data_IF_068871720312
#
_entry.id   IF_068871720312
#
_cell.length_a   1.000
_cell.length_b   1.000
_cell.length_c   1.000
_cell.angle_alpha   90.00
_cell.angle_beta   90.00
_cell.angle_gamma   90.00
#
_symmetry.space_group_name_H-M   'P 1'
#
loop_
_entity.id
_entity.type
_entity.pdbx_description
1 polymer ?
#
# COMPACT_ATOMS: atom_id res chain seq x y z
N UNK A 1 -11.43 -32.85 -6.74
CA UNK A 1 -11.43 -32.06 -6.37
C UNK A 1 -10.81 -31.12 -7.39
N UNK A 2 -12.00 -30.52 -7.42
CA UNK A 2 -11.89 -29.42 -9.04
C UNK A 2 -10.97 -28.24 -7.86
N UNK A 3 -10.07 -27.94 -8.07
CA UNK A 3 -8.87 -26.67 -7.72
C UNK A 3 -9.96 -25.70 -8.85
N UNK A 4 -10.96 -24.81 -7.83
CA UNK A 4 -11.51 -23.66 -8.48
C UNK A 4 -10.29 -22.24 -8.96
N UNK A 5 -10.10 -22.11 -10.27
CA UNK A 5 -8.79 -21.18 -10.36
C UNK A 5 -8.99 -20.35 -9.43
N UNK A 6 -8.13 -20.46 -8.54
CA UNK A 6 -7.82 -18.50 -7.68
C UNK A 6 -7.65 -17.21 -8.31
N UNK A 7 -8.66 -17.19 -8.20
CA UNK A 7 -8.50 -15.09 -8.89
C UNK A 7 -7.77 -14.99 -7.94
N UNK A 8 -6.00 -14.48 -7.71
CA UNK A 8 -5.21 -14.20 -7.02
C UNK A 8 -5.61 -12.66 -6.95
N UNK A 9 -6.49 -12.02 -6.38
CA UNK A 9 -6.27 -10.72 -6.04
C UNK A 9 -4.78 -10.37 -5.17
N UNK A 10 -4.09 -9.00 -5.79
CA UNK A 10 -3.52 -8.77 -5.19
C UNK A 10 -3.99 -7.60 -4.04
N UNK A 11 -3.12 -7.19 -2.79
CA UNK A 11 -4.04 -5.91 -2.47
C UNK A 11 -2.87 -5.34 -1.78
N UNK A 12 -2.95 -4.04 -1.71
CA UNK A 12 -1.83 -3.27 -0.79
C UNK A 12 -2.11 -2.91 0.46
N UNK A 13 -1.48 -2.51 1.56
CA UNK A 13 -1.52 -2.84 2.77
C UNK A 13 -2.66 -2.11 3.57
N UNK A 14 -2.38 -0.97 2.56
CA UNK A 14 -3.95 -0.08 2.77
C UNK A 14 -5.22 -0.65 2.36
N UNK A 15 -5.38 -1.53 1.65
CA UNK A 15 -6.62 -2.07 0.87
C UNK A 15 -6.80 -3.14 2.18
N UNK A 16 -6.02 -4.16 2.01
CA UNK A 16 -5.43 -4.74 3.61
C UNK A 16 -6.59 -4.43 4.58
N UNK A 17 -5.77 -3.07 5.02
CA UNK A 17 -5.92 -2.54 6.13
C UNK A 17 -7.61 -2.04 6.59
N UNK A 18 -8.05 -1.65 5.04
CA UNK A 18 -9.97 -1.61 4.49
C UNK A 18 -10.69 -2.41 5.14
N UNK A 19 -10.48 -3.84 4.62
CA UNK A 19 -11.15 -4.78 4.94
C UNK A 19 -10.67 -5.27 6.34
N UNK A 20 -9.83 -5.39 6.48
CA UNK A 20 -9.15 -5.90 8.20
C UNK A 20 -10.37 -4.99 9.40
N UNK A 21 -10.42 -3.86 8.75
CA UNK A 21 -10.79 -2.48 9.81
C UNK A 21 -12.18 -3.31 10.10
N UNK A 22 -12.83 -2.98 8.40
CA UNK A 22 -14.66 -3.07 8.40
C UNK A 22 -15.05 -4.69 8.98
N UNK A 23 -13.79 -6.03 8.88
CA UNK A 23 -14.17 -6.89 9.31
C UNK A 23 -13.90 -6.86 11.12
N UNK A 24 -13.25 -6.24 11.91
CA UNK A 24 -13.36 -5.72 13.22
C UNK A 24 -14.41 -5.14 13.31
N UNK A 25 -14.77 -4.35 12.69
CA UNK A 25 -16.34 -3.70 13.01
C UNK A 25 -17.34 -3.71 13.36
N UNK A 26 -17.66 -5.34 12.53
CA UNK A 26 -18.57 -6.19 12.18
C UNK A 26 -19.06 -7.11 13.27
N UNK A 27 -17.61 -7.69 13.73
CA UNK A 27 -17.46 -8.82 15.04
C UNK A 27 -17.72 -8.21 15.81
N UNK A 28 -17.22 -7.33 16.00
CA UNK A 28 -17.49 -6.29 17.38
C UNK A 28 -19.41 -6.22 17.27
N UNK A 29 -19.93 -5.53 16.46
CA UNK A 29 -21.44 -5.42 16.12
C UNK A 29 -21.79 -6.63 16.90
N UNK A 30 -21.47 -8.13 16.31
CA UNK A 30 -22.30 -9.41 16.03
C UNK A 30 -21.78 -10.02 17.61
N UNK A 31 -20.94 -9.54 18.30
CA UNK A 31 -20.22 -10.42 19.85
C UNK A 31 -20.19 -11.87 19.34
N UNK A 32 -19.72 -11.45 18.50
CA UNK A 32 -19.15 -13.44 17.97
C UNK A 32 -18.04 -13.15 17.65
N UNK A 33 -17.40 -13.05 19.10
CA UNK A 33 -16.05 -12.87 19.01
C UNK A 33 -14.97 -14.59 19.31
N UNK A 34 -15.03 -15.49 17.90
CA UNK A 34 -14.43 -16.55 18.16
C UNK A 34 -12.96 -16.34 18.45
N UNK A 35 -12.19 -17.10 19.52
CA UNK A 35 -10.84 -16.78 20.48
C UNK A 35 -9.93 -16.94 19.33
N UNK A 36 -9.89 -17.50 18.64
CA UNK A 36 -8.32 -18.16 17.81
C UNK A 36 -9.01 -17.15 16.64
N UNK A 37 -9.78 -16.59 15.43
CA UNK A 37 -9.63 -16.12 14.16
C UNK A 37 -9.10 -14.82 14.90
N UNK A 38 -10.03 -13.87 16.09
CA UNK A 38 -9.52 -12.74 16.36
C UNK A 38 -8.15 -12.33 16.82
N UNK A 39 -7.93 -13.52 17.55
CA UNK A 39 -6.10 -12.70 17.64
C UNK A 39 -5.03 -12.40 16.38
N UNK A 40 -5.42 -13.14 15.62
CA UNK A 40 -4.76 -12.78 14.52
C UNK A 40 -5.11 -11.98 13.52
N UNK A 41 -6.40 -11.82 13.56
CA UNK A 41 -7.04 -10.25 12.96
C UNK A 41 -6.32 -8.97 13.82
N UNK A 42 -5.98 -9.36 14.72
CA UNK A 42 -6.13 -8.35 15.85
C UNK A 42 -4.46 -7.58 15.49
N UNK A 43 -3.55 -8.70 15.50
CA UNK A 43 -2.35 -8.86 15.11
C UNK A 43 -1.94 -8.38 13.60
N UNK A 44 -2.74 -8.31 13.08
CA UNK A 44 -2.83 -8.39 11.47
C UNK A 44 -3.42 -6.59 11.64
N UNK A 45 -4.21 -6.24 12.07
CA UNK A 45 -4.62 -4.56 12.58
C UNK A 45 -3.86 -3.99 12.44
N UNK A 46 -3.19 -4.19 13.78
CA UNK A 46 -1.68 -3.58 14.82
C UNK A 46 -0.46 -3.86 13.86
N UNK A 47 -0.76 -4.56 13.22
CA UNK A 47 0.77 -4.60 12.09
C UNK A 47 0.38 -3.80 11.30
N UNK A 48 -0.66 -3.44 10.39
CA UNK A 48 -1.21 -2.99 9.56
C UNK A 48 -1.36 -1.34 9.85
N UNK A 49 -2.20 -1.15 11.31
CA UNK A 49 -2.01 0.42 11.83
C UNK A 49 -0.76 1.11 12.19
N UNK A 50 0.19 0.13 12.78
CA UNK A 50 1.64 0.65 12.53
C UNK A 50 2.67 1.26 11.35
N UNK A 51 1.68 0.85 10.41
CA UNK A 51 2.18 0.76 9.12
C UNK A 51 2.01 2.52 8.67
N UNK A 52 2.81 3.38 7.96
CA UNK A 52 2.28 4.65 7.34
C UNK A 52 1.29 4.85 6.83
N UNK A 53 0.35 5.35 6.68
CA UNK A 53 -0.99 5.19 5.77
C UNK A 53 -0.83 6.62 4.78
N UNK A 54 -0.05 6.38 4.46
CA UNK A 54 0.06 7.91 2.86
C UNK A 54 -0.94 7.88 2.26
N UNK A 55 -1.48 7.12 2.22
CA UNK A 55 -2.22 7.02 0.69
C UNK A 55 -3.95 6.73 0.97
N UNK A 56 -4.20 7.24 2.41
CA UNK A 56 -5.91 7.12 2.58
C UNK A 56 -6.54 8.48 1.73
N UNK A 57 -5.97 9.33 0.72
CA UNK A 57 -6.84 9.95 0.24
C UNK A 57 -6.87 9.38 -1.56
N UNK A 58 -7.65 9.32 -1.97
CA UNK A 58 -7.91 8.91 -3.43
C UNK A 58 -7.32 9.24 -4.40
N UNK A 59 -6.97 10.57 -4.45
CA UNK A 59 -6.42 11.67 -5.30
C UNK A 59 -5.08 11.20 -5.46
N UNK A 60 -4.73 11.01 -4.39
CA UNK A 60 -2.94 11.20 -4.33
C UNK A 60 -2.62 9.14 -4.78
N UNK A 61 -3.24 7.95 -4.33
CA UNK A 61 -3.15 6.83 -5.20
C UNK A 61 -3.53 7.10 -6.69
N UNK A 62 -4.17 7.54 -6.88
CA UNK A 62 -4.85 7.58 -8.48
C UNK A 62 -3.39 8.52 -9.41
N UNK A 63 -3.31 9.29 -8.65
CA UNK A 63 -1.89 10.15 -9.23
C UNK A 63 -0.17 9.50 -9.24
N UNK A 64 -0.50 8.80 -8.31
CA UNK A 64 0.89 7.75 -8.52
C UNK A 64 0.84 6.41 -8.98
N UNK A 65 -0.36 6.21 -9.19
CA UNK A 65 -0.86 5.12 -9.76
C UNK A 65 -0.54 5.39 -11.60
N UNK A 66 -1.09 5.97 -12.03
CA UNK A 66 -0.68 6.93 -13.46
C UNK A 66 0.32 7.45 -13.63
N UNK A 67 1.24 7.52 -13.12
CA UNK A 67 2.82 7.81 -13.54
C UNK A 67 3.57 7.09 -13.49
N UNK A 68 3.16 5.68 -12.35
CA UNK A 68 3.66 4.16 -12.43
C UNK A 68 3.19 3.62 -13.64
N UNK A 69 2.04 3.61 -14.43
CA UNK A 69 1.29 3.27 -15.13
C UNK A 69 2.00 3.49 -16.64
N UNK A 70 2.77 4.12 -16.73
CA UNK A 70 3.46 4.69 -17.92
C UNK A 70 4.99 3.93 -18.18
N UNK A 71 5.18 3.10 -16.83
CA UNK A 71 5.96 2.30 -17.02
C UNK A 71 6.10 1.12 -17.36
N UNK A 72 7.04 0.10 -18.12
CA UNK A 72 6.79 -1.21 -18.07
C UNK A 72 7.15 -2.05 -16.68
N UNK A 73 6.11 -1.43 -15.38
CA UNK A 73 6.34 -2.29 -14.14
C UNK A 73 5.25 -2.93 -14.43
N UNK A 74 5.59 -4.04 -13.17
CA UNK A 74 4.93 -5.08 -13.28
C UNK A 74 3.62 -4.70 -11.93
N UNK A 75 2.43 -5.47 -11.69
CA UNK A 75 1.70 -5.21 -10.80
C UNK A 75 2.22 -5.34 -9.52
N UNK A 76 2.96 -6.35 -9.38
CA UNK A 76 3.81 -6.63 -8.13
C UNK A 76 4.89 -5.13 -8.06
N UNK A 77 5.61 -5.33 -8.72
CA UNK A 77 6.62 -3.45 -8.08
C UNK A 77 5.69 -2.47 -8.06
N UNK A 78 4.78 -2.27 -8.82
CA UNK A 78 3.73 -1.24 -8.22
C UNK A 78 3.21 -1.22 -6.87
N UNK A 79 2.81 -1.77 -6.03
CA UNK A 79 1.90 -2.64 -5.22
C UNK A 79 3.24 -2.17 -3.80
N UNK A 80 4.51 -2.42 -4.25
CA UNK A 80 5.74 -2.71 -3.26
C UNK A 80 5.49 -1.44 -3.36
N UNK A 81 6.11 -0.44 -4.30
CA UNK A 81 6.12 1.27 -4.06
C UNK A 81 5.05 1.66 -3.06
N UNK A 82 3.67 1.29 -3.71
CA UNK A 82 2.75 1.66 -2.73
C UNK A 82 3.38 1.65 -1.33
N UNK A 83 3.67 -0.02 -0.82
CA UNK A 83 3.30 -0.15 0.24
C UNK A 83 4.62 0.38 1.18
N UNK A 84 5.88 0.54 0.05
CA UNK A 84 6.38 1.22 0.66
C UNK A 84 7.05 2.38 0.99
N UNK A 85 6.42 3.00 -0.44
CA UNK A 85 6.41 4.80 -0.56
C UNK A 85 7.74 5.42 -0.45
N UNK A 86 9.04 4.60 -1.50
CA UNK A 86 10.40 5.00 -1.80
C UNK A 86 10.81 6.28 -1.30
N UNK A 87 12.32 6.56 -1.01
CA UNK A 87 12.56 7.52 -0.62
C UNK A 87 14.15 8.06 -0.89
N UNK A 88 14.31 6.95 -1.66
CA UNK A 88 15.50 6.78 -2.32
C UNK A 88 15.92 6.21 -3.51
N UNK A 89 16.64 6.69 -4.77
CA UNK A 89 16.84 5.21 -5.68
C UNK A 89 17.39 4.32 -5.43
N UNK A 90 17.90 3.59 -4.28
CA UNK A 90 18.38 2.40 -3.70
C UNK A 90 17.00 1.57 -3.54
N UNK A 91 16.16 2.42 -2.96
CA UNK A 91 15.22 1.86 -2.44
C UNK A 91 13.56 1.15 -3.69
N UNK A 92 13.99 1.83 -4.90
CA UNK A 92 13.55 1.53 -6.32
C UNK A 92 14.35 0.35 -7.25
N UNK A 93 15.62 0.66 -7.03
CA UNK A 93 16.36 -0.74 -7.70
C UNK A 93 16.32 -2.30 -6.50
N UNK A 94 15.96 -1.92 -5.11
CA UNK A 94 15.59 -3.25 -4.33
C UNK A 94 14.03 -3.84 -4.83
N UNK A 95 13.20 -2.85 -5.27
CA UNK A 95 11.82 -3.05 -5.34
C UNK A 95 11.25 -3.74 -7.02
N UNK A 96 12.43 -2.77 -7.91
CA UNK A 96 12.48 -2.66 -9.40
C UNK A 96 13.28 -3.67 -10.04
N UNK A 97 13.05 -5.21 -10.87
CA UNK A 97 14.03 -5.78 -11.75
C UNK A 97 14.09 -5.18 -12.77
N UNK A 98 15.44 -4.66 -12.57
CA UNK A 98 15.82 -4.52 -14.07
C UNK A 98 15.93 -2.80 -14.04
N UNK A 99 15.85 -2.47 -12.91
CA UNK A 99 15.36 -0.33 -12.98
C UNK A 99 16.13 -0.14 -13.84
N UNK A 100 17.30 -0.07 -13.68
CA UNK A 100 18.01 0.69 -15.27
C UNK A 100 17.41 0.83 -16.38
N UNK A 101 16.90 -0.31 -16.75
CA UNK A 101 16.56 -0.60 -18.48
C UNK A 101 15.42 -0.03 -18.41
N UNK A 102 14.78 -0.82 -17.26
CA UNK A 102 12.81 0.18 -17.18
C UNK A 102 12.97 1.51 -17.06
N UNK A 103 13.88 2.29 -16.01
CA UNK A 103 13.31 3.62 -15.81
C UNK A 103 14.85 4.23 -16.08
N UNK A 104 14.88 5.50 -16.65
CA UNK A 104 15.90 6.38 -16.35
C UNK A 104 16.07 7.07 -15.00
N UNK A 105 17.18 8.08 -14.93
CA UNK A 105 17.57 9.03 -13.94
C UNK A 105 16.14 9.65 -13.64
N UNK A 106 15.84 10.18 -14.12
CA UNK A 106 14.64 11.43 -14.71
C UNK A 106 12.99 10.60 -14.28
N UNK A 107 13.19 9.62 -14.44
CA UNK A 107 12.10 9.06 -14.48
C UNK A 107 11.85 8.47 -12.71
N UNK A 108 13.19 7.80 -11.94
CA UNK A 108 13.79 7.64 -10.51
C UNK A 108 13.28 8.94 -10.32
N UNK A 109 13.60 9.60 -10.18
CA UNK A 109 13.67 11.02 -9.73
C UNK A 109 12.12 11.73 -9.54
N UNK A 110 11.83 11.66 -10.59
CA UNK A 110 10.23 11.45 -10.67
C UNK A 110 9.26 11.08 -9.82
N UNK A 111 9.62 9.59 -9.66
CA UNK A 111 9.00 8.77 -8.45
C UNK A 111 9.39 9.26 -7.68
N UNK A 112 10.36 9.30 -6.86
CA UNK A 112 10.82 9.97 -5.56
C UNK A 112 10.26 10.78 -4.78
N UNK A 113 10.08 12.18 -5.66
CA UNK A 113 9.74 13.47 -5.54
C UNK A 113 8.18 12.85 -5.45
N UNK A 114 7.41 12.04 -5.95
CA UNK A 114 5.69 12.05 -5.73
C UNK A 114 5.67 11.23 -4.62
N UNK A 115 6.52 10.51 -4.15
CA UNK A 115 6.62 9.94 -3.13
C UNK A 115 6.74 10.71 -2.15
N UNK A 116 7.64 11.51 -2.31
CA UNK A 116 7.92 12.42 -1.20
C UNK A 116 6.58 13.61 -0.92
N UNK A 117 6.00 13.88 -2.10
CA UNK A 117 4.81 15.46 -1.83
C UNK A 117 3.91 13.95 -1.48
N UNK A 118 3.34 13.21 -1.31
CA UNK A 118 2.34 12.26 -0.97
C UNK A 118 2.79 12.02 0.71
N UNK A 119 4.34 11.98 0.91
CA UNK A 119 4.42 11.81 2.83
C UNK A 119 4.33 13.29 3.08
N UNK A 120 4.57 14.45 2.23
CA UNK A 120 4.28 15.56 3.24
C UNK A 120 3.11 16.14 3.03
N UNK A 121 2.25 15.40 2.33
CA UNK A 121 0.81 16.25 2.37
C UNK A 121 -0.20 15.05 3.47
N UNK A 122 0.24 13.90 3.90
CA UNK A 122 0.05 12.93 4.99
C UNK A 122 0.50 13.50 6.34
N UNK A 123 1.68 13.81 6.69
CA UNK A 123 1.77 14.56 7.64
C UNK A 123 1.35 16.31 8.00
N UNK A 124 0.93 16.80 6.80
CA UNK A 124 0.13 17.67 6.95
C UNK A 124 -1.35 17.99 7.80
N UNK A 125 -1.57 16.98 6.72
CA UNK A 125 -3.31 15.92 7.57
C UNK A 125 -3.16 15.73 8.92
N UNK A 126 -2.38 15.15 9.24
CA UNK A 126 -2.30 14.46 10.95
C UNK A 126 -2.24 16.20 11.29
N UNK A 127 -1.29 16.75 11.14
CA UNK A 127 -1.17 18.03 12.03
C UNK A 127 -2.04 19.19 11.82
N UNK A 128 -3.32 19.31 11.01
CA UNK A 128 -4.25 19.72 10.71
C UNK A 128 -5.50 19.00 11.64
N UNK A 129 -5.47 17.99 11.97
CA UNK A 129 -6.27 17.29 13.20
C UNK A 129 -6.04 17.35 13.92
N UNK A 130 -4.91 17.82 14.77
CA UNK A 130 -4.72 17.55 16.29
C UNK A 130 -4.64 19.26 16.82
#
# INVERSE_FOLDING_TARGET
MDEKKETRIKLTNQEAFLIIQEQVEKQKQENLFSAKNTQMTQKLFEFLDSQPKYIMNSNFVNELKNLLLQFSLTQNEIIQIFNVLPTKEIDLQLIIESCETKLDEKNIEAIIKKCEQIRNQYQKQQNSNN
#
